data_IF_377707948025
#
_entry.id   IF_377707948025
#
_cell.length_a   1.000
_cell.length_b   1.000
_cell.length_c   1.000
_cell.angle_alpha   90.00
_cell.angle_beta   90.00
_cell.angle_gamma   90.00
#
_symmetry.space_group_name_H-M   'P 1'
#
loop_
_entity.id
_entity.type
_entity.pdbx_description
1 polymer ?
#
# COMPACT_ATOMS: atom_id res chain seq x y z
N UNK A 1 -19.14 15.12 8.37
CA UNK A 1 -19.03 15.08 6.95
C UNK A 1 -17.94 14.85 6.30
N UNK A 2 -18.40 13.54 6.04
CA UNK A 2 -17.41 12.12 4.92
C UNK A 2 -17.27 12.09 3.81
N UNK A 3 -16.29 12.66 3.27
CA UNK A 3 -16.24 12.95 1.87
C UNK A 3 -16.88 11.33 1.13
N UNK A 4 -17.22 10.97 0.71
CA UNK A 4 -17.75 9.92 -0.16
C UNK A 4 -16.98 10.10 -1.15
N UNK A 5 -15.79 9.40 -1.14
CA UNK A 5 -14.58 9.17 -2.21
C UNK A 5 -15.41 8.99 -3.44
N UNK A 6 -15.87 9.87 -4.48
CA UNK A 6 -16.15 9.68 -5.43
C UNK A 6 -15.66 8.30 -6.08
N UNK A 7 -16.78 7.46 -7.51
CA UNK A 7 -16.15 6.49 -7.81
C UNK A 7 -14.92 6.40 -8.72
N UNK A 8 -15.60 7.47 -9.19
CA UNK A 8 -13.76 7.84 -9.99
C UNK A 8 -12.46 8.01 -9.40
N UNK A 9 -12.24 8.62 -8.08
CA UNK A 9 -11.42 8.49 -7.47
C UNK A 9 -11.15 6.98 -6.92
N UNK A 10 -11.78 6.14 -6.27
CA UNK A 10 -11.39 4.66 -6.63
C UNK A 10 -10.98 3.91 -7.64
N UNK A 11 -11.50 4.19 -8.68
CA UNK A 11 -11.32 3.87 -10.00
C UNK A 11 -9.48 4.15 -10.72
N UNK A 12 -9.72 5.40 -10.55
CA UNK A 12 -8.24 6.59 -10.80
C UNK A 12 -7.11 5.99 -9.55
N UNK A 13 -7.39 5.91 -8.40
CA UNK A 13 -6.45 4.77 -7.44
C UNK A 13 -6.14 3.23 -7.42
N UNK A 14 -7.25 2.43 -8.05
CA UNK A 14 -6.86 1.45 -8.42
C UNK A 14 -6.47 0.99 -9.82
N UNK A 15 -6.62 2.06 -11.13
CA UNK A 15 -5.49 1.95 -12.40
C UNK A 15 -4.07 2.35 -11.34
N UNK A 16 -3.65 3.61 -10.68
CA UNK A 16 -2.53 3.62 -10.43
C UNK A 16 -2.31 2.64 -9.59
N UNK A 17 -2.68 2.12 -8.85
CA UNK A 17 -1.97 0.58 -8.09
C UNK A 17 -1.76 -0.45 -8.94
N UNK A 18 -2.41 -1.18 -10.08
CA UNK A 18 -2.03 -1.66 -10.93
C UNK A 18 -0.89 -1.29 -11.80
N UNK A 19 -0.84 0.16 -12.02
CA UNK A 19 -0.08 0.27 -12.62
C UNK A 19 1.58 0.31 -12.07
N UNK A 20 1.79 0.25 -10.80
CA UNK A 20 2.83 -0.06 -9.71
C UNK A 20 3.38 -1.39 -9.82
N UNK A 21 1.81 -2.00 -9.69
CA UNK A 21 2.63 -3.49 -9.39
C UNK A 21 2.90 -4.35 -10.92
N UNK A 22 2.16 -3.62 -12.11
CA UNK A 22 3.04 -3.78 -13.32
C UNK A 22 4.38 -3.53 -13.34
N UNK A 23 4.73 -2.56 -12.88
CA UNK A 23 6.30 -2.30 -13.20
C UNK A 23 7.11 -3.07 -12.32
N UNK A 24 6.66 -3.04 -11.24
CA UNK A 24 7.39 -4.73 -10.25
C UNK A 24 7.67 -5.77 -10.75
N UNK A 25 6.20 -6.27 -11.55
CA UNK A 25 6.31 -7.70 -12.16
C UNK A 25 7.16 -7.56 -13.50
N UNK A 26 7.60 -6.69 -14.24
CA UNK A 26 8.08 -6.63 -15.23
C UNK A 26 9.74 -6.53 -14.54
N UNK A 27 10.23 -5.55 -13.31
CA UNK A 27 11.52 -5.44 -12.93
C UNK A 27 12.03 -6.48 -12.13
N UNK A 28 10.85 -7.00 -11.09
CA UNK A 28 11.17 -8.15 -10.37
C UNK A 28 10.95 -9.04 -10.53
N UNK A 29 10.28 -9.63 -11.09
CA UNK A 29 9.58 -10.79 -11.53
C UNK A 29 10.38 -11.36 -12.48
N UNK A 30 10.35 -10.66 -13.66
CA UNK A 30 10.92 -10.61 -15.07
C UNK A 30 12.52 -11.05 -15.30
N UNK A 31 13.19 -9.70 -14.01
CA UNK A 31 13.98 -9.77 -13.64
C UNK A 31 15.06 -8.59 -14.87
N UNK A 32 14.12 -7.50 -15.45
CA UNK A 32 14.64 -7.02 -16.44
C UNK A 32 15.68 -5.79 -15.97
N UNK A 33 16.48 -4.95 -16.44
CA UNK A 33 16.86 -3.86 -16.24
C UNK A 33 16.33 -2.47 -15.43
N UNK A 34 16.38 -1.63 -15.11
CA UNK A 34 15.94 -0.56 -15.02
C UNK A 34 15.79 0.64 -15.95
N UNK A 35 16.35 0.92 -16.53
CA UNK A 35 16.82 1.53 -18.30
C UNK A 35 15.69 0.58 -18.91
N UNK A 36 15.85 -1.05 -19.31
CA UNK A 36 14.67 -1.76 -19.79
C UNK A 36 13.29 -1.52 -19.40
N UNK A 37 13.15 -1.34 -18.20
CA UNK A 37 12.05 -0.96 -17.70
C UNK A 37 11.57 0.23 -18.06
N UNK A 38 12.40 1.32 -17.85
CA UNK A 38 12.04 2.72 -18.00
C UNK A 38 11.72 2.81 -19.90
N UNK A 39 12.14 2.28 -20.28
CA UNK A 39 11.89 2.34 -22.22
C UNK A 39 10.59 1.31 -22.35
N UNK A 40 10.48 0.60 -21.60
CA UNK A 40 8.96 -0.47 -21.51
C UNK A 40 7.90 0.42 -21.23
N UNK A 41 7.72 1.05 -20.06
CA UNK A 41 6.73 1.69 -19.67
C UNK A 41 6.49 3.52 -20.13
N UNK A 42 7.82 3.76 -20.80
CA UNK A 42 7.88 5.07 -21.37
C UNK A 42 8.12 6.25 -20.41
N UNK A 43 8.61 6.05 -19.32
CA UNK A 43 9.51 6.77 -18.16
C UNK A 43 10.70 6.80 -17.88
N UNK A 44 11.18 7.67 -17.19
CA UNK A 44 12.61 7.82 -16.36
C UNK A 44 13.20 6.69 -15.25
N UNK A 45 14.09 6.08 -15.46
CA UNK A 45 14.75 5.15 -14.64
C UNK A 45 14.11 5.40 -12.95
N UNK A 46 14.31 6.95 -12.79
CA UNK A 46 14.10 7.40 -11.04
C UNK A 46 12.41 7.22 -10.79
N UNK A 47 11.42 7.70 -12.02
CA UNK A 47 10.22 6.88 -11.88
C UNK A 47 10.09 5.67 -11.50
N UNK A 48 10.77 5.05 -12.32
CA UNK A 48 10.47 3.37 -12.56
C UNK A 48 10.88 3.13 -10.87
N UNK A 49 12.02 3.40 -10.42
CA UNK A 49 12.74 3.18 -9.10
C UNK A 49 11.37 3.43 -7.96
N UNK A 50 11.24 4.71 -8.05
CA UNK A 50 10.16 5.30 -7.13
C UNK A 50 8.99 4.13 -7.26
N UNK A 51 8.14 4.17 -8.03
CA UNK A 51 6.90 2.85 -8.41
C UNK A 51 7.31 1.77 -7.68
N UNK A 52 8.66 1.07 -8.29
CA UNK A 52 8.58 -0.14 -7.46
C UNK A 52 8.64 -0.26 -5.95
N UNK A 53 10.01 0.98 -5.70
CA UNK A 53 9.16 1.53 -4.14
C UNK A 53 8.04 1.12 -3.35
N UNK A 54 7.49 1.99 -3.95
CA UNK A 54 6.08 2.11 -3.49
C UNK A 54 5.34 0.87 -3.52
N UNK A 55 5.34 0.00 -4.72
CA UNK A 55 4.86 -0.95 -4.90
C UNK A 55 4.94 -2.15 -3.36
N UNK A 56 6.29 -2.40 -3.16
CA UNK A 56 6.66 -2.74 -2.45
C UNK A 56 6.28 -3.03 -0.66
N UNK A 57 6.33 -1.26 -0.63
CA UNK A 57 5.82 -1.12 0.73
C UNK A 57 4.37 -0.61 0.78
N UNK A 58 3.43 -0.78 -0.54
CA UNK A 58 2.06 -0.87 -0.69
C UNK A 58 1.94 -2.60 0.25
N UNK A 59 2.75 -3.47 -0.46
CA UNK A 59 2.78 -4.94 0.11
C UNK A 59 3.15 -5.15 1.38
N UNK A 60 4.06 -4.67 1.75
CA UNK A 60 4.42 -4.64 3.36
C UNK A 60 3.41 -4.41 4.43
N UNK A 61 3.02 -2.73 3.57
CA UNK A 61 1.78 -2.20 4.63
C UNK A 61 0.43 -3.26 4.64
N UNK A 62 0.39 -4.06 3.60
CA UNK A 62 -0.98 -4.78 3.59
C UNK A 62 -1.01 -6.03 3.99
N UNK A 63 0.46 -6.55 4.21
CA UNK A 63 0.81 -7.79 5.04
C UNK A 63 1.10 -7.81 6.01
N UNK A 64 1.62 -6.32 6.92
CA UNK A 64 1.41 -6.11 8.02
C UNK A 64 0.28 -5.78 8.57
N UNK A 65 -0.87 -4.70 7.83
CA UNK A 65 -2.26 -5.12 8.45
C UNK A 65 -2.47 -5.77 7.97
N UNK A 66 -2.61 -7.07 7.55
CA UNK A 66 -3.02 -8.68 7.27
C UNK A 66 -2.28 -9.24 8.76
N UNK A 67 -1.55 -9.44 9.24
CA UNK A 67 -0.96 -9.83 10.45
C UNK A 67 -1.00 -9.28 11.54
N UNK A 68 -1.74 -8.11 11.79
CA UNK A 68 -1.73 -7.33 13.31
C UNK A 68 -3.74 -7.87 13.01
N UNK A 69 -3.75 -8.63 14.03
CA UNK A 69 -4.60 -9.19 14.76
C UNK A 69 -5.25 -7.61 15.27
N UNK A 70 -6.88 -6.84 15.26
CA UNK A 70 -7.19 -5.89 16.23
C UNK A 70 -7.35 -6.35 17.29
N UNK A 71 -6.23 -6.14 18.58
CA UNK A 71 -6.50 -5.91 19.86
C UNK A 71 -7.74 -5.14 19.96
N UNK A 72 -8.56 -5.92 20.81
CA UNK A 72 -9.63 -5.49 21.43
C UNK A 72 -9.74 -4.09 21.99
N UNK A 73 -10.00 -3.09 21.75
CA UNK A 73 -9.67 -1.94 22.91
C UNK A 73 -10.78 -2.10 24.12
N UNK A 74 -11.19 -3.31 24.66
CA UNK A 74 -12.43 -3.45 25.37
C UNK A 74 -11.73 -3.59 26.98
N UNK A 75 -10.72 -3.67 26.88
CA UNK A 75 -10.15 -4.51 28.87
C UNK A 75 -9.54 -3.26 29.79
N UNK A 76 -9.57 -1.79 29.20
CA UNK A 76 -8.86 -1.35 30.12
C UNK A 76 -9.72 -0.27 30.81
N UNK A 77 -11.18 -0.78 30.33
CA UNK A 77 -12.40 0.28 31.07
C UNK A 77 -12.85 0.02 32.44
N UNK A 78 -12.81 -1.38 32.82
CA UNK A 78 -13.33 -2.06 34.04
C UNK A 78 -11.96 -2.20 35.32
N UNK A 79 -10.86 -1.49 35.24
CA UNK A 79 -10.18 -1.68 36.70
C UNK A 79 -10.00 -0.46 36.97
N UNK A 80 -10.31 0.42 36.86
CA UNK A 80 -10.45 1.82 37.18
C UNK A 80 -11.79 2.38 38.28
N UNK A 81 -12.52 1.30 38.52
CA UNK A 81 -13.57 1.71 39.19
C UNK A 81 -13.95 0.64 40.39
N UNK A 82 -12.96 0.07 40.77
CA UNK A 82 -13.08 -0.84 41.82
C UNK A 82 -12.35 -0.42 43.33
N UNK A 83 -11.11 0.76 42.87
CA UNK A 83 -10.39 1.35 44.33
C UNK A 83 -10.60 2.83 45.11
N UNK A 84 -11.47 3.24 44.63
CA UNK A 84 -12.19 3.88 45.72
C UNK A 84 -13.66 3.49 46.65
N UNK A 85 -13.29 2.59 47.53
CA UNK A 85 -14.26 2.19 48.54
C UNK A 85 -13.51 2.42 49.87
#
# INVERSE_FOLDING_TARGET
MTSRISGLERERRARYAAQREATRVYKDDEGHSWPETAEHFGLSVNAVRFRVYRARKEREAEAAERVQPSLPLEERSQQELSLEE
#
